data_IF_925982729485
#
_entry.id   IF_925982729485
#
_cell.length_a   1.000
_cell.length_b   1.000
_cell.length_c   1.000
_cell.angle_alpha   90.00
_cell.angle_beta   90.00
_cell.angle_gamma   90.00
#
_symmetry.space_group_name_H-M   'P 1'
#
loop_
_entity.id
_entity.type
_entity.pdbx_description
1 polymer ?
#
# COMPACT_ATOMS: atom_id res chain seq x y z
N UNK A 1 -12.36 -5.74 -30.39
CA UNK A 1 -11.80 -5.25 -29.82
C UNK A 1 -12.27 -6.26 -28.16
N UNK A 2 -14.03 -6.42 -27.89
CA UNK A 2 -13.88 -6.64 -26.75
C UNK A 2 -13.67 -8.76 -26.34
N UNK A 3 -13.64 -9.39 -27.23
CA UNK A 3 -12.65 -10.74 -27.43
C UNK A 3 -11.02 -10.36 -27.01
N UNK A 4 -10.52 -9.29 -26.85
CA UNK A 4 -9.35 -9.03 -26.58
C UNK A 4 -8.94 -9.07 -25.12
N UNK A 5 -9.67 -7.93 -25.02
CA UNK A 5 -10.09 -8.23 -23.55
C UNK A 5 -10.14 -8.94 -22.54
N UNK A 6 -11.18 -9.61 -23.16
CA UNK A 6 -11.28 -11.22 -22.09
C UNK A 6 -10.45 -12.07 -22.38
N UNK A 7 -9.60 -11.79 -23.55
CA UNK A 7 -8.76 -12.98 -23.68
C UNK A 7 -7.67 -12.65 -22.47
N UNK A 8 -7.21 -11.53 -22.34
CA UNK A 8 -6.02 -10.76 -21.69
C UNK A 8 -6.61 -10.87 -20.01
N UNK A 9 -8.07 -10.57 -19.94
CA UNK A 9 -8.33 -11.07 -18.26
C UNK A 9 -8.25 -12.16 -18.03
N UNK A 10 -8.63 -13.51 -18.91
CA UNK A 10 -8.52 -14.67 -18.79
C UNK A 10 -7.39 -15.16 -18.33
N UNK A 11 -6.34 -14.95 -19.13
CA UNK A 11 -4.38 -14.89 -18.94
C UNK A 11 -3.83 -14.53 -17.72
N UNK A 12 -4.54 -13.43 -17.30
CA UNK A 12 -4.23 -12.68 -16.12
C UNK A 12 -5.03 -13.68 -14.62
N UNK A 13 -5.96 -14.41 -14.84
CA UNK A 13 -6.35 -15.03 -14.26
C UNK A 13 -6.18 -17.05 -13.78
N UNK A 14 -5.46 -16.86 -15.30
CA UNK A 14 -4.81 -18.28 -15.63
C UNK A 14 -3.15 -18.29 -14.44
N UNK A 15 -2.81 -16.97 -14.57
CA UNK A 15 -1.14 -16.45 -14.09
C UNK A 15 -1.61 -17.46 -12.40
N UNK A 16 -2.60 -16.53 -11.68
CA UNK A 16 -2.69 -16.48 -10.27
C UNK A 16 -3.39 -18.29 -9.60
N UNK A 17 -3.57 -19.26 -10.21
CA UNK A 17 -3.47 -20.19 -9.76
C UNK A 17 -2.26 -20.91 -8.83
N UNK A 18 -1.36 -20.07 -8.38
CA UNK A 18 -0.24 -21.26 -7.86
C UNK A 18 -0.45 -20.08 -6.10
N UNK A 19 -0.62 -21.37 -5.22
CA UNK A 19 -0.60 -20.94 -3.72
C UNK A 19 0.67 -19.83 -3.40
N UNK A 20 0.39 -18.08 -3.65
CA UNK A 20 1.10 -17.83 -3.49
C UNK A 20 1.30 -16.98 -2.25
N UNK A 21 0.31 -16.85 -1.59
CA UNK A 21 0.16 -15.86 -0.56
C UNK A 21 -0.17 -17.20 0.67
N UNK A 22 1.29 -18.40 0.90
CA UNK A 22 1.04 -19.52 1.68
C UNK A 22 1.77 -19.09 2.82
N UNK A 23 1.56 -19.44 3.76
CA UNK A 23 2.75 -19.38 5.30
C UNK A 23 3.90 -19.85 5.11
N UNK A 24 4.68 -18.76 5.30
CA UNK A 24 6.30 -18.67 5.41
C UNK A 24 6.79 -17.72 4.62
N UNK A 25 5.87 -17.77 3.58
CA UNK A 25 6.14 -16.25 2.51
C UNK A 25 6.84 -15.20 3.35
N UNK A 26 7.69 -14.43 2.66
CA UNK A 26 8.63 -13.61 3.11
C UNK A 26 8.21 -12.21 1.81
N UNK A 27 7.68 -11.16 2.31
CA UNK A 27 7.63 -10.09 1.13
C UNK A 27 8.45 -8.95 1.49
N UNK A 28 9.08 -8.75 0.64
CA UNK A 28 9.44 -7.25 -0.02
C UNK A 28 9.00 -6.31 -0.57
N UNK A 29 8.47 -5.08 -0.06
CA UNK A 29 8.16 -4.35 -1.31
C UNK A 29 8.48 -2.70 -0.86
N UNK A 30 8.34 -1.45 -2.10
CA UNK A 30 8.74 -0.73 -2.11
C UNK A 30 7.74 0.14 -3.15
N UNK A 31 6.91 1.31 -3.11
CA UNK A 31 6.00 1.57 -3.46
C UNK A 31 6.27 3.29 -3.62
N UNK A 32 5.39 4.18 -4.41
CA UNK A 32 5.76 5.55 -4.48
C UNK A 32 4.36 5.68 -4.35
N UNK A 33 4.13 6.38 -3.06
CA UNK A 33 2.61 7.38 -2.65
C UNK A 33 2.75 8.12 -3.13
N UNK A 34 1.96 9.40 -2.97
CA UNK A 34 1.55 10.95 -3.39
C UNK A 34 0.62 10.68 -4.53
N UNK A 35 0.16 10.13 -5.12
CA UNK A 35 -0.88 10.55 -5.87
C UNK A 35 -1.89 10.58 -5.57
N UNK A 36 -2.14 11.19 -4.15
CA UNK A 36 -3.02 11.63 -3.48
C UNK A 36 -3.71 12.87 -4.20
N UNK A 37 -5.39 11.94 -4.27
CA UNK A 37 -6.34 13.21 -4.82
C UNK A 37 -6.53 13.16 -3.26
N UNK A 38 -6.21 14.76 -2.78
CA UNK A 38 -6.29 15.08 -2.04
C UNK A 38 -8.08 15.84 -1.83
N UNK A 39 -8.47 15.47 -1.50
CA UNK A 39 -9.72 16.36 -1.46
C UNK A 39 -9.60 18.27 -0.61
N UNK A 40 -8.87 18.30 -0.09
CA UNK A 40 -8.52 19.59 0.39
C UNK A 40 -7.46 20.22 -1.10
N UNK A 41 -8.96 21.15 -1.28
CA UNK A 41 -8.95 22.28 -1.97
C UNK A 41 -7.15 22.61 -3.02
N UNK A 42 -6.54 22.42 -2.37
CA UNK A 42 -4.57 22.53 -2.54
C UNK A 42 -4.16 21.36 -2.66
N UNK A 43 -4.13 21.09 -4.33
CA UNK A 43 -3.52 20.32 -5.16
C UNK A 43 -2.30 20.53 -4.86
N UNK A 44 -0.98 19.95 -4.23
CA UNK A 44 0.50 19.58 -4.51
C UNK A 44 0.67 18.24 -4.68
N UNK A 45 1.08 17.90 -6.00
CA UNK A 45 1.78 16.62 -5.94
C UNK A 45 3.39 16.67 -4.72
N UNK A 46 2.34 16.10 -3.97
CA UNK A 46 3.89 15.21 -3.09
C UNK A 46 4.05 13.69 -3.04
N UNK A 47 5.40 13.90 -3.56
CA UNK A 47 6.12 12.48 -3.90
C UNK A 47 6.42 11.73 -2.83
N UNK A 48 6.15 10.26 -2.12
CA UNK A 48 6.41 10.04 -1.20
C UNK A 48 6.91 8.44 -1.71
N UNK A 49 8.01 8.11 -1.21
CA UNK A 49 8.67 6.30 -0.84
C UNK A 49 8.25 5.75 -0.04
N UNK A 50 7.83 4.35 -0.57
CA UNK A 50 7.24 3.54 0.80
C UNK A 50 8.10 2.00 0.66
N UNK A 51 9.03 1.91 1.61
CA UNK A 51 10.03 0.46 1.86
C UNK A 51 8.67 -0.03 2.81
N UNK A 52 8.37 -1.47 2.43
CA UNK A 52 7.82 -3.09 2.99
C UNK A 52 8.73 -3.63 3.11
N UNK A 53 8.20 -4.42 4.61
CA UNK A 53 8.71 -5.75 4.87
C UNK A 53 7.35 -6.66 5.50
N UNK A 54 6.91 -7.63 4.58
CA UNK A 54 6.29 -8.41 5.52
C UNK A 54 6.60 -10.03 5.36
N UNK A 55 5.30 -10.93 6.34
CA UNK A 55 6.18 -12.20 6.30
C UNK A 55 4.65 -12.94 6.69
N UNK A 56 4.09 -14.09 5.85
CA UNK A 56 3.03 -14.65 5.63
C UNK A 56 3.01 -15.76 6.97
N UNK A 57 1.99 -15.39 8.32
CA UNK A 57 2.28 -16.90 9.02
C UNK A 57 0.98 -17.77 9.41
N UNK A 58 0.18 -16.87 8.50
CA UNK A 58 -0.70 -18.02 8.23
C UNK A 58 -1.10 -17.81 6.83
N UNK A 59 -1.77 -18.99 5.86
CA UNK A 59 -2.18 -18.80 4.60
C UNK A 59 -3.13 -17.83 4.20
N UNK A 60 -2.46 -16.60 3.53
CA UNK A 60 -3.89 -15.42 3.23
C UNK A 60 -3.70 -14.47 3.97
N UNK A 61 -2.98 -14.61 5.10
CA UNK A 61 -2.47 -13.63 6.20
C UNK A 61 -1.73 -13.21 6.29
N UNK A 62 -0.66 -12.04 6.33
CA UNK A 62 0.48 -11.52 6.01
C UNK A 62 0.72 -10.30 7.44
N UNK A 63 1.72 -9.99 8.10
CA UNK A 63 1.78 -8.69 8.80
C UNK A 63 2.76 -8.13 8.12
N UNK A 64 2.80 -6.74 7.46
CA UNK A 64 3.90 -6.00 6.87
C UNK A 64 4.14 -4.79 7.77
N UNK A 65 5.66 -4.61 7.97
CA UNK A 65 6.02 -3.79 8.17
C UNK A 65 6.33 -2.53 7.36
N UNK A 66 5.50 -1.31 7.69
CA UNK A 66 6.25 0.25 6.77
C UNK A 66 6.99 1.05 6.91
N UNK A 67 7.84 1.57 6.39
CA UNK A 67 8.62 2.86 6.42
C UNK A 67 8.28 3.83 5.79
N UNK A 68 7.99 5.16 5.53
CA UNK A 68 7.11 6.06 4.55
C UNK A 68 8.41 7.11 5.19
N UNK A 69 8.67 7.81 3.84
CA UNK A 69 9.60 8.95 3.43
C UNK A 69 8.94 9.98 2.78
N UNK A 70 8.15 11.25 3.18
CA UNK A 70 7.62 11.81 2.33
C UNK A 70 8.49 13.44 2.40
N UNK A 71 9.21 13.96 0.85
CA UNK A 71 9.38 15.21 0.60
C UNK A 71 8.61 16.20 0.13
N UNK A 72 8.37 17.47 0.73
CA UNK A 72 7.22 18.12 -0.01
C UNK A 72 8.58 19.81 -0.27
N UNK A 73 8.85 19.61 -1.75
CA UNK A 73 9.42 20.64 -2.10
C UNK A 73 8.87 21.99 -1.80
N UNK A 74 8.35 22.17 -1.15
CA UNK A 74 7.70 23.60 0.00
C UNK A 74 8.78 24.14 0.67
N UNK A 75 9.27 25.54 0.74
CA UNK A 75 9.57 26.36 2.19
C UNK A 75 9.51 26.31 3.09
N UNK A 76 9.29 25.72 4.23
CA UNK A 76 9.15 25.77 5.51
C UNK A 76 8.14 24.81 5.51
N UNK A 77 7.60 23.50 4.98
CA UNK A 77 7.31 22.40 4.95
C UNK A 77 8.45 21.79 5.46
N UNK A 78 8.03 20.94 6.35
CA UNK A 78 9.40 20.14 6.73
C UNK A 78 8.65 18.65 6.50
N UNK A 79 9.76 17.69 6.24
CA UNK A 79 9.68 16.25 5.92
C UNK A 79 8.69 15.37 6.93
N UNK A 80 7.82 14.58 6.04
CA UNK A 80 7.02 13.33 6.29
C UNK A 80 7.91 12.14 6.86
N UNK A 81 8.00 11.79 8.23
CA UNK A 81 8.34 10.38 8.28
C UNK A 81 7.12 9.25 9.24
N UNK A 82 7.07 8.49 8.32
CA UNK A 82 6.29 7.47 9.20
C UNK A 82 6.77 5.74 9.14
N UNK A 83 6.24 5.47 10.24
CA UNK A 83 6.91 3.60 10.71
C UNK A 83 5.50 2.93 11.31
N UNK A 84 4.59 1.95 10.43
CA UNK A 84 3.56 1.23 10.73
C UNK A 84 3.72 0.15 10.73
N UNK A 85 2.98 -0.49 11.21
CA UNK A 85 2.58 -2.30 11.02
C UNK A 85 0.81 -1.94 10.81
N UNK A 86 0.85 -3.14 9.75
CA UNK A 86 -0.44 -3.70 9.00
C UNK A 86 -0.51 -5.22 8.81
N UNK A 87 -1.59 -5.52 9.46
CA UNK A 87 -2.18 -6.85 8.52
C UNK A 87 -2.90 -6.40 7.23
N UNK A 88 -2.35 -7.76 6.05
CA UNK A 88 -3.19 -7.63 5.04
C UNK A 88 -3.85 -9.41 5.26
N UNK A 89 -4.95 -9.41 4.74
CA UNK A 89 -5.52 -10.32 4.65
C UNK A 89 -6.00 -10.77 2.76
N UNK A 90 -5.36 -12.13 2.30
CA UNK A 90 -5.47 -12.31 0.68
C UNK A 90 -7.28 -12.71 0.83
N UNK A 91 -7.92 -12.20 -0.47
CA UNK A 91 -9.51 -12.79 -0.45
C UNK A 91 -8.70 -13.85 -1.63
N UNK A 92 -9.32 -15.38 -1.05
CA UNK A 92 -8.98 -16.47 -2.03
C UNK A 92 -7.91 -16.68 -3.24
N UNK A 93 -6.41 -16.15 -2.57
CA UNK A 93 -5.54 -16.18 -3.23
C UNK A 93 -5.50 -15.80 -4.56
N UNK A 94 -6.51 -14.72 -4.66
CA UNK A 94 -6.65 -14.10 -6.32
C UNK A 94 -6.01 -12.74 -6.43
N UNK A 95 -5.20 -11.86 -5.38
CA UNK A 95 -4.31 -10.91 -5.27
C UNK A 95 -4.72 -10.19 -4.69
N UNK A 96 -6.47 -9.90 -4.54
CA UNK A 96 -6.89 -9.07 -3.98
C UNK A 96 -6.99 -8.90 -2.35
N UNK A 97 -6.52 -8.02 -1.93
CA UNK A 97 -6.24 -8.03 -0.19
C UNK A 97 -7.17 -6.86 0.64
N UNK A 98 -7.13 -7.12 1.70
CA UNK A 98 -7.63 -5.76 2.48
C UNK A 98 -6.48 -5.86 3.48
N UNK A 99 -6.52 -4.58 3.51
CA UNK A 99 -4.88 -4.41 4.50
C UNK A 99 -6.25 -3.62 5.93
N UNK A 100 -5.61 -3.67 7.59
CA UNK A 100 -6.04 -2.70 8.45
C UNK A 100 -4.27 -2.25 8.91
N UNK A 101 -4.10 -1.48 9.27
CA UNK A 101 -2.87 -1.40 10.36
C UNK A 101 -2.66 0.28 11.01
N UNK A 102 -1.61 0.64 11.66
CA UNK A 102 -1.32 1.37 12.56
C UNK A 102 -0.33 2.20 12.18
N UNK A 103 -0.20 3.40 11.88
CA UNK A 103 1.09 4.05 11.30
C UNK A 103 1.82 5.30 12.68
N UNK A 104 2.63 5.55 12.92
CA UNK A 104 3.18 6.29 13.85
C UNK A 104 3.75 7.42 12.74
N UNK A 105 3.11 8.45 12.55
CA UNK A 105 3.79 9.70 11.95
C UNK A 105 4.14 10.79 12.77
N UNK A 106 5.15 11.02 12.15
CA UNK A 106 6.33 12.60 12.44
C UNK A 106 6.64 13.69 11.24
N UNK A 107 6.50 14.86 12.10
CA UNK A 107 6.92 16.32 11.36
C UNK A 107 6.91 16.87 12.19
N UNK A 108 8.20 17.25 12.03
CA UNK A 108 8.99 18.18 12.69
C UNK A 108 8.70 17.96 14.46
N UNK A 109 7.95 18.70 15.10
CA UNK A 109 7.04 19.00 16.26
C UNK A 109 6.09 17.94 16.33
N UNK A 110 5.27 17.35 15.21
CA UNK A 110 4.00 16.78 15.63
C UNK A 110 4.11 15.52 15.03
N UNK A 111 3.78 14.78 16.30
CA UNK A 111 3.68 13.14 16.60
C UNK A 111 1.87 13.05 16.42
N UNK A 112 1.89 11.95 15.34
CA UNK A 112 0.11 11.43 15.32
C UNK A 112 0.34 9.94 15.34
N UNK A 113 -0.80 8.99 15.66
CA UNK A 113 -1.27 7.53 15.50
C UNK A 113 -2.39 7.66 14.53
N UNK A 114 -1.79 7.21 13.31
CA UNK A 114 -2.80 7.09 12.19
C UNK A 114 -3.05 5.66 12.08
N UNK A 115 -4.56 5.40 12.77
CA UNK A 115 -4.72 3.77 12.04
C UNK A 115 -5.77 4.07 10.29
N UNK A 116 -5.21 3.28 9.69
CA UNK A 116 -6.00 3.02 8.20
C UNK A 116 -6.14 1.76 8.23
N UNK A 117 -7.13 1.65 6.80
CA UNK A 117 -7.30 0.30 6.08
C UNK A 117 -6.53 0.62 4.80
N UNK A 118 -6.74 -0.45 3.83
CA UNK A 118 -6.22 -0.28 2.95
C UNK A 118 -6.82 -1.41 1.32
N UNK A 119 -7.29 -1.05 0.51
CA UNK A 119 -7.84 -2.14 -0.47
C UNK A 119 -6.76 -2.43 -1.54
N UNK A 120 -6.49 -3.34 -2.15
CA UNK A 120 -5.26 -3.23 -2.71
C UNK A 120 -5.55 -4.43 -3.91
N UNK A 121 -4.52 -4.57 -4.94
CA UNK A 121 -4.32 -5.75 -5.33
C UNK A 121 -2.68 -6.22 -6.11
N UNK A 122 -3.01 -7.48 -5.83
CA UNK A 122 -1.03 -8.17 -6.24
C UNK A 122 -1.43 -8.38 -7.80
N UNK A 123 -0.85 -8.41 -8.63
CA UNK A 123 -0.44 -8.50 -9.98
C UNK A 123 0.52 -8.82 -10.15
N UNK A 124 0.65 -10.84 -9.96
CA UNK A 124 1.80 -11.16 -10.47
C UNK A 124 2.06 -10.74 -11.94
N UNK A 125 3.33 -10.67 -12.11
CA UNK A 125 4.16 -9.93 -13.85
C UNK A 125 5.23 -11.37 -13.95
N UNK A 126 5.77 -11.75 -12.63
CA UNK A 126 6.65 -13.15 -12.29
C UNK A 126 6.10 -14.22 -11.51
N UNK A 127 7.00 -15.14 -11.01
CA UNK A 127 6.11 -15.99 -10.27
C UNK A 127 6.09 -15.35 -8.47
N UNK A 128 6.98 -14.56 -8.20
CA UNK A 128 7.72 -13.78 -7.48
C UNK A 128 7.01 -12.01 -7.19
N UNK A 129 7.32 -11.56 -8.12
CA UNK A 129 7.41 -10.34 -8.45
C UNK A 129 5.82 -9.67 -9.18
N UNK A 130 5.45 -8.83 -7.88
CA UNK A 130 3.73 -7.83 -8.18
C UNK A 130 3.91 -6.77 -8.18
N UNK A 131 2.76 -6.30 -9.52
CA UNK A 131 2.57 -4.60 -9.26
C UNK A 131 1.49 -4.51 -8.36
N UNK A 132 1.38 -3.25 -7.29
CA UNK A 132 0.45 -3.83 -6.27
C UNK A 132 0.03 -2.43 -6.35
N UNK A 133 -0.81 -2.23 -7.17
CA UNK A 133 -1.82 -0.38 -7.02
C UNK A 133 -2.88 -0.98 -5.32
N UNK A 134 -3.06 -0.08 -4.81
CA UNK A 134 -3.84 0.18 -3.73
C UNK A 134 -4.95 1.87 -3.67
N UNK A 135 -6.13 1.77 -2.85
CA UNK A 135 -6.79 2.68 -2.20
C UNK A 135 -6.09 2.57 -0.74
N UNK A 136 -5.73 3.27 -0.19
CA UNK A 136 -5.64 3.39 0.98
C UNK A 136 -6.62 4.86 1.95
N UNK A 137 -6.76 4.32 3.33
CA UNK A 137 -7.79 5.66 4.01
C UNK A 137 -6.60 5.71 5.11
N UNK A 138 -6.04 6.67 5.82
CA UNK A 138 -5.14 7.27 7.14
C UNK A 138 -6.65 7.88 7.78
N UNK A 139 -6.53 7.61 9.18
CA UNK A 139 -7.30 8.56 10.20
C UNK A 139 -6.55 9.07 10.50
N UNK A 140 -6.25 10.45 11.23
CA UNK A 140 -6.19 11.22 12.19
C UNK A 140 -7.04 11.58 13.32
N UNK A 141 -6.12 11.33 14.40
CA UNK A 141 -6.58 11.01 15.80
C UNK A 141 -6.71 13.11 16.43
N UNK A 142 -5.58 13.48 16.06
CA UNK A 142 -5.14 14.94 16.33
C UNK A 142 -5.76 16.00 16.11
N UNK A 143 -5.74 15.77 14.10
CA UNK A 143 -6.58 16.83 13.69
C UNK A 143 -7.46 15.87 12.20
N UNK A 144 -8.20 15.96 12.39
CA UNK A 144 -9.21 15.20 11.30
C UNK A 144 -9.07 15.88 10.15
N UNK A 145 -9.54 17.15 10.13
CA UNK A 145 -9.63 17.87 9.07
C UNK A 145 -8.98 17.99 7.87
N UNK A 146 -7.51 17.96 8.59
CA UNK A 146 -5.83 18.16 7.74
C UNK A 146 -5.13 16.97 7.92
N UNK A 147 -5.47 16.10 8.77
CA UNK A 147 -4.06 14.78 8.36
C UNK A 147 -4.90 13.79 7.66
N UNK A 148 -6.29 13.87 7.90
CA UNK A 148 -6.61 12.09 7.25
C UNK A 148 -6.52 12.44 5.77
N UNK A 149 -6.14 11.01 5.20
CA UNK A 149 -5.91 11.00 4.00
C UNK A 149 -6.29 9.57 3.08
N UNK A 150 -7.20 9.92 1.85
CA UNK A 150 -7.52 9.03 1.16
C UNK A 150 -6.59 9.12 -0.06
N UNK A 151 -5.56 8.10 -0.13
CA UNK A 151 -4.84 8.13 -1.52
C UNK A 151 -4.98 6.87 -2.39
N UNK A 152 -3.81 6.67 -3.43
CA UNK A 152 -3.78 6.03 -4.13
C UNK A 152 -2.49 5.76 -4.29
N UNK A 153 -2.27 4.11 -4.35
CA UNK A 153 -0.60 3.93 -4.20
C UNK A 153 -0.38 2.96 -5.42
N UNK A 154 0.53 2.80 -5.85
CA UNK A 154 1.35 1.75 -7.19
C UNK A 154 2.57 1.37 -5.99
N UNK A 155 2.53 0.09 -6.06
CA UNK A 155 4.07 -0.62 -5.50
C UNK A 155 4.08 -1.65 -6.30
N UNK A 156 5.70 -2.07 -6.11
CA UNK A 156 6.53 -3.37 -6.76
C UNK A 156 6.79 -4.29 -5.33
N UNK A 157 6.45 -5.21 -5.58
CA UNK A 157 6.11 -6.06 -3.97
C UNK A 157 7.10 -7.52 -4.91
N UNK A 158 7.81 -8.12 -4.13
CA UNK A 158 8.54 -9.41 -3.75
C UNK A 158 8.03 -10.63 -3.13
N UNK A 159 7.37 -11.81 -3.07
CA UNK A 159 7.35 -13.00 -2.63
C UNK A 159 8.42 -13.90 -2.57
N UNK A 160 9.08 -13.98 -1.76
CA UNK A 160 9.72 -15.53 -1.57
C UNK A 160 9.53 -16.40 -0.79
#
# INVERSE_FOLDING_TARGET
MKKIGILCASLMMAIAANAQFEQGKVYCGASLSGLSLSYNGSSDLNLGVDGQAGYCFADNLMAVGKLSYQHTGKEGVKDYVSVGVQGRYYIIQNGLYLGAGVKLAHTGSYNDVMPGVEVGYAFFVSRTVTIEPAIYYDQSFKNHSDYSTIGLRVGIGVYL
#
